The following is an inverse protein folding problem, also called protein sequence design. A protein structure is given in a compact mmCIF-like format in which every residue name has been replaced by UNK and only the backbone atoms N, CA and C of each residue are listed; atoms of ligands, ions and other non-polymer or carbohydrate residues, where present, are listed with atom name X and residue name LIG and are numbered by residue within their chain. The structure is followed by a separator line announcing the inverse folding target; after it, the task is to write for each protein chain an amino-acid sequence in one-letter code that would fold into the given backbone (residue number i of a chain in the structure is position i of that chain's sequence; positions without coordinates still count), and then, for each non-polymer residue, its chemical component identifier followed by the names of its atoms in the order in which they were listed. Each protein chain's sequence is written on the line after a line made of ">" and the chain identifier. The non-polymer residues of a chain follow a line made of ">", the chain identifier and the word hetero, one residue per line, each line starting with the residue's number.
data_IF_476329258152
#
_entry.id   IF_476329258152
#
_cell.length_a   1.000
_cell.length_b   1.000
_cell.length_c   1.000
_cell.angle_alpha   90.00
_cell.angle_beta   90.00
_cell.angle_gamma   90.00
#
_symmetry.space_group_name_H-M   'P 1'
#
loop_
_entity.id
_entity.type
_entity.pdbx_description
1 polymer ?
#
# COMPACT_ATOMS: atom_id res chain seq x y z
N UNK A 1 -10.52 7.23 9.03
CA UNK A 1 -9.12 6.12 9.02
C UNK A 1 -8.46 6.33 8.01
N UNK A 2 -6.87 5.81 8.18
CA UNK A 2 -6.56 5.65 6.56
C UNK A 2 -6.94 4.54 5.84
N UNK A 3 -6.82 4.14 4.59
CA UNK A 3 -7.54 3.08 3.27
C UNK A 3 -6.26 2.21 3.76
N UNK A 4 -5.34 2.08 4.70
CA UNK A 4 -4.21 0.67 5.51
C UNK A 4 -4.49 0.77 6.49
N UNK A 5 -4.61 -0.40 7.53
CA UNK A 5 -3.45 -0.36 8.66
C UNK A 5 -2.52 -0.56 8.62
N UNK A 6 -1.96 0.77 9.52
CA UNK A 6 -0.67 1.01 9.63
C UNK A 6 -0.06 -0.03 10.77
N UNK A 7 -1.00 -0.46 11.80
CA UNK A 7 -0.81 -1.61 12.43
C UNK A 7 0.10 -2.78 12.29
N UNK A 8 -0.58 -3.59 10.81
CA UNK A 8 -0.01 -4.44 10.38
C UNK A 8 1.25 -4.76 10.30
N UNK A 9 2.01 -3.00 9.71
CA UNK A 9 3.42 -2.49 9.61
C UNK A 9 4.36 -3.16 10.50
N UNK A 10 3.71 -2.80 11.73
CA UNK A 10 4.92 -2.98 13.04
C UNK A 10 5.12 -4.36 13.43
N UNK A 11 6.27 -4.42 13.58
CA UNK A 11 7.25 -5.71 13.94
C UNK A 11 7.63 -5.66 15.08
N UNK A 12 8.43 -4.80 15.98
CA UNK A 12 8.38 -4.18 17.45
C UNK A 12 7.73 -2.91 17.27
N UNK A 13 7.12 -2.51 18.46
CA UNK A 13 6.81 -1.19 18.10
C UNK A 13 7.83 -0.03 19.37
N UNK A 14 7.96 0.66 18.80
CA UNK A 14 8.78 1.76 19.18
C UNK A 14 10.04 1.53 18.81
N UNK A 15 10.54 0.52 17.91
CA UNK A 15 11.80 -0.28 17.65
C UNK A 15 11.86 -0.88 15.99
N UNK A 16 11.19 -1.11 15.08
CA UNK A 16 11.25 -2.15 13.73
C UNK A 16 9.50 -2.04 13.11
N UNK A 17 9.57 -1.38 11.94
CA UNK A 17 8.19 -1.36 11.32
C UNK A 17 8.40 -1.43 9.44
N UNK A 18 7.85 -2.06 8.88
CA UNK A 18 7.89 -2.22 7.26
C UNK A 18 7.58 -0.76 7.57
N UNK A 19 8.79 -0.18 6.31
CA UNK A 19 8.70 1.12 4.85
C UNK A 19 7.90 0.81 4.31
N UNK A 20 6.89 1.19 3.36
CA UNK A 20 6.35 0.92 2.04
C UNK A 20 6.19 2.32 1.58
N UNK A 21 7.23 2.03 -0.19
CA UNK A 21 7.20 2.61 -0.62
C UNK A 21 6.19 2.58 -2.36
N UNK A 22 5.68 3.66 -2.70
CA UNK A 22 4.65 3.10 -4.00
C UNK A 22 5.26 4.23 -4.75
N UNK A 23 6.03 3.59 -5.79
CA UNK A 23 6.28 4.16 -7.40
C UNK A 23 5.32 4.25 -8.51
N UNK A 24 4.98 5.28 -9.27
CA UNK A 24 4.16 5.39 -10.06
C UNK A 24 4.50 5.65 -11.30
N UNK A 25 4.65 5.46 -12.42
CA UNK A 25 5.00 5.86 -13.74
C UNK A 25 3.91 5.95 -14.31
N UNK A 26 3.79 7.09 -15.24
CA UNK A 26 2.52 7.42 -16.44
C UNK A 26 3.19 7.17 -17.55
N UNK A 27 2.65 6.16 -18.44
CA UNK A 27 3.33 6.33 -19.21
C UNK A 27 2.26 6.67 -20.82
N UNK A 28 1.04 6.96 -20.80
CA UNK A 28 0.48 7.92 -21.54
C UNK A 28 -0.60 8.13 -20.74
N UNK A 29 -0.93 9.65 -20.56
CA UNK A 29 -2.64 10.09 -20.55
C UNK A 29 -3.34 10.92 -21.14
N UNK A 30 -4.06 9.73 -21.40
CA UNK A 30 -6.02 9.68 -22.22
C UNK A 30 -6.92 10.36 -21.83
N UNK A 31 -6.67 10.53 -20.08
CA UNK A 31 -7.69 11.26 -19.52
C UNK A 31 -7.82 10.56 -18.11
N UNK A 32 -8.13 10.65 -17.71
CA UNK A 32 -8.63 10.31 -15.96
C UNK A 32 -7.36 9.65 -15.43
N UNK A 33 -6.61 10.16 -15.44
CA UNK A 33 -4.95 9.89 -14.82
C UNK A 33 -4.94 9.69 -13.59
N UNK A 34 -5.97 10.50 -12.67
CA UNK A 34 -5.90 9.93 -10.87
C UNK A 34 -6.58 9.47 -10.72
N UNK A 35 -7.55 8.47 -11.40
CA UNK A 35 -8.31 7.32 -11.23
C UNK A 35 -7.85 6.35 -11.56
N UNK A 36 -7.09 6.11 -12.60
CA UNK A 36 -6.16 4.97 -13.01
C UNK A 36 -4.78 4.97 -12.04
N UNK A 37 -4.41 6.03 -11.16
CA UNK A 37 -3.09 5.89 -10.71
C UNK A 37 -3.89 5.37 -9.33
N UNK A 38 -5.05 5.57 -9.11
CA UNK A 38 -5.64 5.18 -8.14
C UNK A 38 -5.48 3.54 -7.61
N UNK A 39 -6.66 3.37 -8.95
CA UNK A 39 -6.45 1.92 -9.09
C UNK A 39 -5.36 0.94 -9.52
N UNK A 40 -4.22 2.07 -10.11
CA UNK A 40 -2.83 1.17 -9.71
C UNK A 40 -2.16 0.73 -8.43
N UNK A 41 -2.35 1.56 -7.90
CA UNK A 41 -2.35 1.99 -6.49
C UNK A 41 -2.52 0.66 -5.52
N UNK A 42 -4.21 0.78 -5.94
CA UNK A 42 -4.60 -0.21 -4.83
C UNK A 42 -4.85 -1.42 -5.57
N UNK A 43 -4.61 -1.86 -7.03
CA UNK A 43 -4.35 -3.31 -6.97
C UNK A 43 -2.52 -3.44 -6.48
N UNK A 44 -1.75 -2.85 -6.88
CA UNK A 44 -0.33 -3.20 -6.40
C UNK A 44 -0.10 -3.46 -4.82
N UNK A 45 -1.16 -2.40 -4.07
CA UNK A 45 -1.56 -2.97 -2.18
C UNK A 45 -2.05 -4.23 -2.50
N UNK A 46 -2.67 -4.63 -2.67
CA UNK A 46 -3.46 -6.02 -2.42
C UNK A 46 -3.12 -6.79 -3.18
N UNK A 47 -1.80 -7.04 -4.13
CA UNK A 47 -0.84 -8.10 -4.45
C UNK A 47 0.22 -7.67 -4.04
N UNK A 48 0.74 -7.04 -2.63
CA UNK A 48 2.07 -6.92 -2.18
C UNK A 48 1.53 -7.82 -0.74
N UNK A 49 2.56 -8.64 -1.07
CA UNK A 49 3.13 -9.36 0.58
C UNK A 49 3.79 -8.94 1.35
N UNK A 50 3.52 -8.87 2.39
CA UNK A 50 4.37 -8.43 3.91
C UNK A 50 4.86 -9.92 4.41
N UNK A 51 6.37 -9.98 4.06
CA UNK A 51 6.46 -11.57 4.69
C UNK A 51 6.92 -10.91 6.03
N UNK A 52 6.16 -12.32 6.52
CA UNK A 52 6.29 -12.71 7.97
C UNK A 52 8.32 -12.76 8.82
N UNK A 53 7.82 -11.82 9.82
CA UNK A 53 9.25 -11.82 10.56
C UNK A 53 9.25 -12.38 11.81
N UNK A 54 10.01 -13.21 12.12
CA UNK A 54 10.32 -13.96 13.65
C UNK A 54 11.15 -12.79 14.64
N UNK A 55 10.88 -11.88 15.33
CA UNK A 55 11.67 -11.40 16.34
C UNK A 55 12.66 -12.38 17.31
N UNK A 56 13.97 -12.12 17.44
CA UNK A 56 14.70 -12.82 18.37
C UNK A 56 15.20 -11.39 19.69
N UNK A 57 14.03 -11.32 20.68
CA UNK A 57 14.69 -10.63 21.64
C UNK A 57 15.71 -10.81 22.56
N UNK A 58 16.44 -9.77 22.23
CA UNK A 58 17.79 -10.16 22.86
C UNK A 58 17.71 -9.87 24.40
N UNK A 59 18.85 -10.36 24.93
CA UNK A 59 18.99 -10.89 26.73
C UNK A 59 19.01 -9.68 27.23
N UNK A 60 19.26 -8.23 27.17
CA UNK A 60 19.26 -7.11 27.51
C UNK A 60 18.32 -5.86 27.10
N UNK A 61 17.75 -5.40 27.45
CA UNK A 61 16.64 -3.92 27.17
C UNK A 61 17.55 -2.88 25.76
N UNK A 62 18.79 -3.01 25.88
CA UNK A 62 19.39 -2.12 25.03
C UNK A 62 20.38 -2.93 24.00
N UNK A 63 19.94 -4.16 23.78
CA UNK A 63 20.66 -5.36 22.46
C UNK A 63 19.51 -5.21 21.76
N UNK A 64 20.04 -4.82 20.51
CA UNK A 64 19.46 -4.67 18.90
C UNK A 64 18.60 -5.92 18.75
N UNK A 65 17.20 -5.96 18.26
CA UNK A 65 16.47 -7.18 18.31
C UNK A 65 17.26 -7.80 16.33
N UNK A 66 17.09 -9.09 16.73
CA UNK A 66 17.69 -9.90 15.45
C UNK A 66 16.32 -9.99 14.45
N UNK A 67 16.57 -9.44 13.54
CA UNK A 67 15.08 -9.71 12.61
C UNK A 67 15.23 -11.03 11.93
N UNK A 68 14.60 -11.65 11.65
CA UNK A 68 14.78 -12.95 10.61
C UNK A 68 13.23 -12.82 9.90
N UNK A 69 13.49 -12.84 8.35
CA UNK A 69 12.48 -12.19 7.27
C UNK A 69 12.21 -14.00 7.05
N UNK A 70 10.80 -14.20 6.95
CA UNK A 70 10.67 -15.73 6.12
C UNK A 70 10.52 -15.51 4.65
N UNK A 71 10.93 -16.42 3.93
CA UNK A 71 10.24 -16.39 2.58
C UNK A 71 9.63 -17.15 2.26
N UNK A 72 8.69 -17.73 2.77
CA UNK A 72 7.56 -18.67 2.80
C UNK A 72 5.86 -18.27 2.98
N UNK A 73 6.45 -17.25 4.07
CA UNK A 73 4.87 -16.78 4.80
C UNK A 73 5.01 -15.38 4.64
N UNK A 74 3.57 -14.90 3.79
CA UNK A 74 3.29 -13.46 3.69
C UNK A 74 2.08 -12.95 4.45
N UNK A 75 1.70 -11.99 4.83
CA UNK A 75 0.25 -11.34 5.25
C UNK A 75 0.46 -10.06 3.81
N UNK A 76 -1.12 -10.70 3.45
CA UNK A 76 -1.71 -9.22 3.12
C UNK A 76 -2.56 -8.41 3.41
N UNK A 77 -2.42 -7.02 2.64
CA UNK A 77 -2.57 -5.70 3.47
C UNK A 77 -4.39 -5.86 2.90
N UNK A 78 -4.93 -5.52 3.90
CA UNK A 78 -6.58 -4.94 3.97
C UNK A 78 -6.61 -3.98 3.53
N UNK A 79 -7.15 -3.92 2.23
CA UNK A 79 -7.26 -2.88 1.06
C UNK A 79 -8.78 -2.72 0.80
N UNK A 80 -9.68 -3.04 1.93
CA UNK A 80 -11.02 -3.12 2.13
C UNK A 80 -11.20 -1.33 2.06
N UNK A 81 -10.85 -0.77 2.86
CA UNK A 81 -11.20 0.53 3.43
C UNK A 81 -9.90 1.65 2.31
N UNK A 82 -9.53 1.16 1.30
CA UNK A 82 -8.55 1.97 0.29
C UNK A 82 -9.62 2.95 -0.70
N UNK A 83 -9.65 3.73 -0.57
CA UNK A 83 -10.46 4.91 -1.25
C UNK A 83 -10.09 4.89 -2.81
N UNK A 84 -11.44 4.83 -3.26
CA UNK A 84 -11.36 4.87 -5.15
C UNK A 84 -11.37 6.44 -5.49
N UNK A 85 -10.70 6.52 -6.42
CA UNK A 85 -10.63 7.96 -6.37
C UNK A 85 -11.85 7.81 -8.15
N UNK A 86 -12.69 8.94 -8.00
CA UNK A 86 -13.29 9.06 -9.41
C UNK A 86 -13.26 10.72 -10.01
N UNK A 87 -13.26 10.57 -11.16
CA UNK A 87 -12.81 12.32 -12.12
C UNK A 87 -14.11 11.88 -12.91
N UNK A 88 -14.84 13.28 -12.56
CA UNK A 88 -15.73 13.51 -13.38
C UNK A 88 -15.60 14.60 -14.23
N UNK A 89 -15.83 14.66 -15.65
CA UNK A 89 -15.27 15.86 -16.22
C UNK A 89 -16.97 16.35 -16.96
N UNK A 90 -17.53 17.57 -16.61
CA UNK A 90 -18.39 18.06 -17.09
C UNK A 90 -17.65 19.25 -18.85
N UNK A 91 -18.54 18.07 -19.66
CA UNK A 91 -18.51 18.76 -20.79
C UNK A 91 -19.92 19.63 -21.54
N UNK A 92 -20.07 20.76 -21.62
CA UNK A 92 -21.53 21.70 -22.12
C UNK A 92 -22.49 20.73 -22.19
N UNK A 93 -23.74 20.85 -21.60
CA UNK A 93 -25.19 20.90 -22.06
C UNK A 93 -25.17 19.14 -23.02
N UNK A 94 -24.20 18.58 -23.48
CA UNK A 94 -24.78 17.63 -24.40
C UNK A 94 -23.30 16.55 -24.00
N UNK A 95 -23.70 15.17 -23.25
CA UNK A 95 -22.96 14.55 -22.58
C UNK A 95 -22.62 13.43 -24.20
N UNK A 96 -20.68 13.50 -23.97
CA UNK A 96 -19.97 12.27 -24.67
C UNK A 96 -19.30 11.97 -24.23
N UNK A 97 -19.49 9.99 -24.19
CA UNK A 97 -19.41 9.32 -23.66
C UNK A 97 -18.14 8.80 -24.43
N UNK A 98 -17.13 9.18 -24.10
CA UNK A 98 -15.44 8.37 -24.56
C UNK A 98 -14.93 8.82 -25.52
N UNK A 99 -14.22 9.63 -25.99
CA UNK A 99 -12.79 9.01 -27.29
C UNK A 99 -11.42 8.86 -26.52
#
# INVERSE_FOLDING_TARGET
>A
GAGIDLSSLVILEGKVCWDLYIDGLVVSSDGSLLDALAAAIKAALSNTGIPQVNVAVGVSPDEQPEVNISDEEFLQFDTSAFPVIITLTKVSVVYIYNS
#
